data_IF_269457902123
#
_entry.id   IF_269457902123
#
_cell.length_a   1.000
_cell.length_b   1.000
_cell.length_c   1.000
_cell.angle_alpha   90.00
_cell.angle_beta   90.00
_cell.angle_gamma   90.00
#
_symmetry.space_group_name_H-M   'P 1'
#
loop_
_entity.id
_entity.type
_entity.pdbx_description
1 polymer ?
#
# COMPACT_ATOMS: atom_id res chain seq x y z
N UNK A 1 19.01 -21.48 22.67
CA UNK A 1 18.13 -22.24 21.95
C UNK A 1 16.57 -21.78 21.95
N UNK A 2 16.31 -21.02 22.55
CA UNK A 2 14.97 -20.18 22.38
C UNK A 2 15.18 -19.19 20.80
N UNK A 3 16.38 -18.46 20.90
CA UNK A 3 16.41 -18.21 19.76
C UNK A 3 15.94 -18.34 18.40
N UNK A 4 16.16 -19.84 18.23
CA UNK A 4 15.59 -20.09 16.88
C UNK A 4 13.93 -20.47 17.02
N UNK A 5 13.11 -20.45 17.85
CA UNK A 5 11.92 -20.02 18.08
C UNK A 5 11.45 -18.99 17.84
N UNK A 6 12.14 -17.69 18.46
CA UNK A 6 11.77 -16.33 17.89
C UNK A 6 11.63 -16.25 16.81
N UNK A 7 12.96 -16.62 15.90
CA UNK A 7 12.92 -16.32 14.51
C UNK A 7 11.97 -17.02 14.03
N UNK A 8 11.37 -18.73 13.90
CA UNK A 8 10.12 -18.98 13.66
C UNK A 8 9.03 -17.93 13.67
N UNK A 9 8.66 -17.85 15.32
CA UNK A 9 7.46 -16.33 15.11
C UNK A 9 7.74 -15.29 14.41
N UNK A 10 8.79 -14.65 14.44
CA UNK A 10 8.37 -13.56 13.40
C UNK A 10 8.82 -13.57 11.65
N UNK A 11 9.15 -15.01 11.18
CA UNK A 11 8.61 -15.00 10.13
C UNK A 11 7.69 -15.80 9.61
N UNK A 12 6.84 -16.29 10.79
CA UNK A 12 5.28 -16.71 10.89
C UNK A 12 4.41 -15.15 10.79
N UNK A 13 4.89 -14.28 11.78
CA UNK A 13 3.98 -12.93 11.53
C UNK A 13 4.44 -12.08 10.29
N UNK A 14 5.58 -12.18 9.70
CA UNK A 14 5.68 -11.92 8.64
C UNK A 14 4.42 -12.57 7.21
N UNK A 15 4.61 -13.62 7.36
CA UNK A 15 3.86 -14.65 6.55
C UNK A 15 4.84 -15.94 5.88
N UNK A 16 6.33 -16.00 5.71
CA UNK A 16 7.23 -16.35 5.40
C UNK A 16 7.39 -17.73 6.28
N UNK A 17 6.08 -18.97 5.73
CA UNK A 17 5.65 -19.63 6.68
C UNK A 17 6.89 -21.34 6.08
N UNK A 18 8.08 -21.04 4.66
CA UNK A 18 8.85 -21.93 4.55
C UNK A 18 10.06 -21.64 4.93
N UNK A 19 10.14 -20.55 5.19
CA UNK A 19 11.43 -19.97 6.26
C UNK A 19 11.24 -20.48 8.30
N UNK A 20 9.93 -20.20 8.44
CA UNK A 20 9.48 -20.37 10.43
C UNK A 20 9.33 -21.90 10.18
N UNK A 21 8.89 -22.91 9.25
CA UNK A 21 8.82 -24.27 8.72
C UNK A 21 10.61 -24.76 8.98
N UNK A 22 11.64 -24.11 8.13
CA UNK A 22 12.73 -24.89 8.37
C UNK A 22 13.25 -24.43 9.59
N UNK A 23 13.39 -23.41 10.58
CA UNK A 23 13.29 -23.03 11.98
C UNK A 23 12.83 -24.32 12.70
N UNK A 24 11.49 -24.56 12.80
CA UNK A 24 11.14 -25.85 13.01
C UNK A 24 11.52 -26.97 13.10
N UNK A 25 11.95 -27.59 12.01
CA UNK A 25 12.36 -28.72 11.26
C UNK A 25 14.03 -28.91 12.31
N UNK A 26 15.05 -28.00 12.00
CA UNK A 26 16.34 -27.42 13.04
C UNK A 26 15.93 -27.73 14.47
N UNK A 27 15.14 -26.99 15.14
CA UNK A 27 14.23 -27.48 16.48
C UNK A 27 14.16 -28.82 16.46
N UNK A 28 13.54 -29.76 15.93
CA UNK A 28 13.42 -31.13 15.97
C UNK A 28 14.12 -31.90 15.61
N UNK A 29 15.16 -31.50 14.94
CA UNK A 29 16.51 -32.85 14.41
C UNK A 29 17.65 -32.29 15.80
N UNK A 30 17.80 -31.16 16.39
CA UNK A 30 18.38 -30.93 17.49
C UNK A 30 17.59 -31.34 19.18
N UNK A 31 16.25 -31.95 18.69
CA UNK A 31 15.45 -32.36 19.93
C UNK A 31 15.77 -31.35 20.95
N UNK A 32 15.55 -29.79 21.02
CA UNK A 32 15.41 -28.90 22.01
C UNK A 32 14.40 -29.30 22.99
N UNK A 33 14.49 -28.62 23.85
CA UNK A 33 13.22 -29.13 25.39
C UNK A 33 12.16 -28.71 24.88
N UNK A 34 11.89 -27.33 24.27
CA UNK A 34 10.47 -26.97 24.27
C UNK A 34 10.11 -28.10 22.72
N UNK A 35 10.29 -28.80 22.12
CA UNK A 35 9.50 -30.10 21.14
C UNK A 35 8.94 -30.70 21.43
N UNK A 36 9.23 -30.96 22.97
CA UNK A 36 8.36 -32.01 24.09
C UNK A 36 6.99 -31.52 23.96
N UNK A 37 6.78 -29.91 24.09
CA UNK A 37 5.69 -28.96 24.65
C UNK A 37 4.76 -29.37 24.15
N UNK A 38 3.51 -30.26 24.15
CA UNK A 38 2.22 -30.30 23.14
C UNK A 38 2.12 -29.04 22.55
N UNK A 39 1.62 -27.39 23.29
CA UNK A 39 1.28 -26.28 22.73
C UNK A 39 2.47 -25.85 21.67
N UNK A 40 3.70 -25.76 22.34
CA UNK A 40 4.88 -25.98 20.62
C UNK A 40 4.33 -26.55 20.10
N UNK A 41 4.08 -27.99 19.70
CA UNK A 41 4.10 -28.43 18.48
C UNK A 41 2.63 -28.43 17.83
N UNK A 42 1.93 -28.05 18.75
CA UNK A 42 0.85 -27.62 17.53
C UNK A 42 1.00 -25.91 16.70
N UNK A 43 1.87 -24.93 17.28
CA UNK A 43 2.26 -23.71 16.70
C UNK A 43 3.00 -24.55 15.70
N UNK A 44 4.25 -25.33 15.63
CA UNK A 44 4.70 -25.90 14.76
C UNK A 44 3.93 -26.70 13.86
N UNK A 45 3.03 -27.62 14.11
CA UNK A 45 2.21 -28.52 13.17
C UNK A 45 1.41 -27.00 12.11
N UNK A 46 1.45 -25.98 12.62
CA UNK A 46 0.50 -25.17 11.62
C UNK A 46 1.61 -24.33 11.00
N UNK A 47 2.60 -24.32 11.31
CA UNK A 47 3.82 -23.49 10.51
C UNK A 47 3.95 -24.75 9.25
N UNK A 48 3.88 -25.72 9.72
CA UNK A 48 4.12 -27.15 8.40
C UNK A 48 3.28 -26.83 7.77
N UNK A 49 1.64 -27.03 7.74
CA UNK A 49 0.85 -26.61 7.30
C UNK A 49 0.56 -25.38 6.12
N UNK A 50 0.79 -24.25 6.85
CA UNK A 50 0.87 -22.82 5.72
C UNK A 50 1.97 -23.34 4.40
N UNK A 51 3.24 -23.78 5.15
CA UNK A 51 4.33 -24.00 4.23
C UNK A 51 4.32 -25.47 3.38
N UNK A 52 2.77 -25.79 3.29
CA UNK A 52 2.53 -27.05 2.61
C UNK A 52 3.31 -28.30 2.67
N UNK A 53 3.81 -28.66 3.71
CA UNK A 53 4.50 -29.79 4.25
C UNK A 53 2.84 -30.40 5.03
N UNK A 54 2.49 -31.07 4.58
CA UNK A 54 1.31 -31.13 5.42
C UNK A 54 1.21 -32.88 6.21
N UNK A 55 2.25 -33.45 5.56
CA UNK A 55 2.60 -34.57 6.60
C UNK A 55 3.49 -34.75 7.62
N UNK A 56 4.58 -33.39 7.19
CA UNK A 56 5.32 -33.10 8.68
C UNK A 56 5.02 -32.14 9.79
N UNK A 57 3.15 -31.48 9.01
CA UNK A 57 2.14 -31.22 10.43
C UNK A 57 1.35 -32.44 11.20
N UNK A 58 1.09 -32.95 10.39
CA UNK A 58 0.72 -34.21 11.20
C UNK A 58 1.72 -35.14 12.00
N UNK A 59 2.88 -35.51 11.42
CA UNK A 59 4.35 -35.63 12.15
C UNK A 59 4.65 -35.35 13.20
N UNK A 60 4.01 -33.78 13.42
CA UNK A 60 4.30 -32.79 14.67
C UNK A 60 3.29 -33.68 15.50
N UNK A 61 1.98 -33.60 15.25
CA UNK A 61 0.93 -33.87 16.28
C UNK A 61 0.85 -35.34 16.89
N UNK A 62 1.49 -36.34 16.64
CA UNK A 62 1.62 -37.90 16.87
C UNK A 62 1.61 -37.98 18.14
N UNK A 63 0.38 -38.40 19.34
CA UNK A 63 0.48 -38.74 20.16
C UNK A 63 -0.07 -37.59 21.26
N UNK A 64 -1.01 -36.54 20.47
CA UNK A 64 -1.84 -35.91 21.28
C UNK A 64 -3.11 -35.66 20.46
N UNK A 65 -3.89 -36.47 21.38
CA UNK A 65 -5.21 -37.02 21.12
C UNK A 65 -6.65 -35.90 20.81
N UNK A 66 -6.18 -34.80 21.42
CA UNK A 66 -7.20 -34.05 21.95
C UNK A 66 -6.61 -32.39 21.45
N UNK A 67 -6.54 -31.51 21.10
CA UNK A 67 -5.92 -30.22 20.89
C UNK A 67 -6.63 -29.07 21.69
N UNK A 68 -7.58 -29.03 21.53
CA UNK A 68 -9.04 -28.19 22.75
C UNK A 68 -7.92 -27.46 23.85
N UNK A 69 -6.98 -28.24 24.48
CA UNK A 69 -6.23 -27.17 25.66
C UNK A 69 -5.16 -26.06 25.07
N UNK A 70 -5.06 -26.68 23.95
CA UNK A 70 -3.79 -25.95 23.45
C UNK A 70 -4.09 -24.82 22.10
N UNK A 71 -5.57 -25.15 21.86
CA UNK A 71 -6.29 -23.98 20.88
C UNK A 71 -7.08 -23.30 21.42
N UNK A 72 -6.06 -22.00 22.05
CA UNK A 72 -6.92 -20.83 22.46
C UNK A 72 -7.74 -20.08 21.01
N UNK A 73 -9.26 -20.58 21.43
CA UNK A 73 -10.05 -19.43 20.68
C UNK A 73 -9.95 -18.14 19.43
N UNK A 74 -9.14 -18.65 18.51
CA UNK A 74 -8.53 -17.37 17.22
C UNK A 74 -9.64 -17.39 16.78
N UNK A 75 -10.09 -16.00 16.30
CA UNK A 75 -11.07 -15.11 15.32
C UNK A 75 -12.52 -15.87 14.53
N UNK A 76 -11.25 -17.49 13.56
CA UNK A 76 -12.42 -17.75 13.21
C UNK A 76 -12.36 -19.19 14.22
N UNK A 77 -13.57 -19.44 14.61
CA UNK A 77 -13.53 -20.66 15.17
C UNK A 77 -13.64 -21.84 14.28
N UNK A 78 -13.13 -22.75 14.27
CA UNK A 78 -12.84 -24.00 13.11
C UNK A 78 -14.66 -24.30 13.74
N UNK A 79 -15.44 -24.71 13.00
CA UNK A 79 -16.46 -25.54 13.21
C UNK A 79 -15.96 -26.89 13.49
N UNK A 80 -16.08 -26.82 14.98
CA UNK A 80 -16.31 -28.33 15.47
C UNK A 80 -17.39 -28.96 15.20
N UNK A 81 -17.76 -29.87 14.91
CA UNK A 81 -18.99 -30.56 14.13
C UNK A 81 -19.98 -30.49 15.41
N UNK A 82 -20.70 -30.09 14.88
CA UNK A 82 -22.04 -29.64 16.52
C UNK A 82 -21.85 -30.72 17.24
N UNK A 83 -21.41 -30.53 18.47
CA UNK A 83 -21.61 -31.31 19.43
C UNK A 83 -20.01 -32.26 19.62
N UNK A 84 -18.84 -31.97 19.55
CA UNK A 84 -17.67 -32.38 19.56
C UNK A 84 -16.84 -32.34 20.90
N UNK A 85 -16.79 -32.93 21.77
CA UNK A 85 -16.27 -32.77 22.93
C UNK A 85 -14.88 -32.53 22.41
N UNK A 86 -14.09 -33.13 21.61
CA UNK A 86 -12.50 -33.09 21.29
C UNK A 86 -12.10 -32.77 19.88
N UNK A 87 -11.15 -32.31 20.19
CA UNK A 87 -10.59 -31.85 18.74
C UNK A 87 -9.41 -31.99 17.98
N UNK A 88 -9.37 -33.07 17.53
CA UNK A 88 -8.77 -34.49 16.72
C UNK A 88 -7.77 -33.23 15.93
N UNK A 89 -6.41 -33.63 15.61
CA UNK A 89 -5.39 -33.21 15.19
C UNK A 89 -6.14 -33.05 13.49
N UNK A 90 -6.78 -34.70 13.07
CA UNK A 90 -6.93 -34.20 11.58
C UNK A 90 -8.01 -33.49 11.19
N UNK A 91 -9.14 -33.22 12.00
CA UNK A 91 -9.85 -32.35 11.73
C UNK A 91 -9.65 -30.71 11.95
N UNK A 92 -8.85 -30.22 13.05
CA UNK A 92 -8.10 -29.19 13.22
C UNK A 92 -7.55 -28.70 12.00
N UNK A 93 -6.41 -29.98 11.49
CA UNK A 93 -5.70 -29.61 10.19
C UNK A 93 -6.47 -29.34 9.46
N UNK A 94 -7.41 -30.05 9.25
CA UNK A 94 -8.66 -29.78 8.00
C UNK A 94 -9.10 -29.06 7.86
N UNK A 95 -9.82 -27.89 9.08
CA UNK A 95 -9.96 -26.55 9.25
C UNK A 95 -9.13 -25.35 9.24
N UNK A 96 -7.96 -25.52 9.85
CA UNK A 96 -7.05 -24.98 9.02
C UNK A 96 -6.18 -25.15 8.02
N UNK A 97 -6.56 -26.00 6.93
CA UNK A 97 -6.22 -26.52 5.55
C UNK A 97 -6.10 -24.83 5.19
N UNK A 98 -5.07 -24.32 4.09
CA UNK A 98 -5.08 -23.07 3.95
C UNK A 98 -6.30 -23.42 2.96
N UNK A 99 -7.57 -22.29 3.17
CA UNK A 99 -7.84 -22.38 1.56
C UNK A 99 -6.86 -21.87 0.76
N UNK A 100 -6.80 -22.87 0.08
CA UNK A 100 -5.50 -22.82 -1.13
C UNK A 100 -4.71 -21.56 -1.52
N UNK A 101 -4.28 -20.36 -0.67
CA UNK A 101 -3.84 -19.52 -1.62
C UNK A 101 -4.35 -19.54 -2.99
N UNK A 102 -5.39 -18.72 -3.58
CA UNK A 102 -5.41 -19.33 -4.73
C UNK A 102 -4.93 -18.82 -5.76
N UNK A 103 -3.86 -19.94 -6.18
CA UNK A 103 -2.43 -19.50 -6.55
C UNK A 103 -2.34 -18.59 -7.25
N UNK A 104 -1.81 -17.70 -7.18
CA UNK A 104 -1.64 -16.34 -7.11
C UNK A 104 -2.16 -16.16 -8.40
N UNK A 105 -3.65 -15.57 -8.67
CA UNK A 105 -3.85 -15.61 -10.05
C UNK A 105 -3.05 -14.95 -10.99
N UNK A 106 -2.61 -15.16 -11.91
CA UNK A 106 -1.32 -14.77 -12.46
C UNK A 106 -2.26 -13.77 -13.73
N UNK A 107 -1.91 -11.94 -13.18
CA UNK A 107 -2.78 -11.16 -13.62
C UNK A 107 -1.97 -10.56 -14.83
N UNK A 108 -3.30 -10.22 -15.33
CA UNK A 108 -2.28 -9.46 -16.91
C UNK A 108 -2.44 -8.45 -16.42
N UNK A 109 -3.04 -7.55 -15.83
CA UNK A 109 -3.12 -6.24 -15.37
C UNK A 109 -2.83 -5.89 -14.22
N UNK A 110 -2.13 -5.24 -13.91
CA UNK A 110 -1.92 -4.26 -12.42
C UNK A 110 -3.28 -2.91 -12.20
N UNK A 111 -4.39 -3.46 -11.51
CA UNK A 111 -5.22 -2.51 -11.15
C UNK A 111 -5.61 -1.67 -10.02
N UNK A 112 -4.42 -2.37 -9.13
CA UNK A 112 -4.12 -1.10 -7.75
C UNK A 112 -2.95 -1.63 -7.35
N UNK A 113 -1.91 -1.33 -6.93
CA UNK A 113 -1.02 -1.19 -5.64
C UNK A 113 -0.67 -2.83 -5.65
N UNK A 114 0.31 -3.73 -5.55
CA UNK A 114 0.51 -5.01 -5.51
C UNK A 114 -0.72 -5.82 -6.31
N UNK A 115 -1.03 -5.48 -7.25
CA UNK A 115 -1.81 -6.45 -8.35
C UNK A 115 -3.51 -6.89 -8.27
N UNK A 116 -3.77 -7.28 -7.14
CA UNK A 116 -5.07 -8.16 -6.55
C UNK A 116 -5.40 -7.23 -5.69
N UNK A 117 -6.82 -7.69 -5.17
CA UNK A 117 -7.35 -6.75 -4.08
C UNK A 117 -6.50 -7.73 -2.63
N UNK A 118 -5.50 -8.51 -2.62
CA UNK A 118 -5.25 -9.32 -1.46
C UNK A 118 -3.72 -8.69 -1.64
N UNK A 119 -3.66 -7.93 -2.16
CA UNK A 119 -2.17 -7.44 -2.62
C UNK A 119 -0.89 -8.59 -2.45
N UNK A 120 -1.13 -9.43 -3.21
CA UNK A 120 -0.44 -10.92 -3.63
C UNK A 120 -0.48 -11.12 -5.43
N UNK A 121 -0.77 -10.35 -6.00
CA UNK A 121 -1.05 -10.23 -7.19
C UNK A 121 0.18 -10.89 -7.70
N UNK A 122 0.14 -11.75 -8.64
CA UNK A 122 1.26 -12.73 -9.38
C UNK A 122 1.34 -12.17 -10.81
N UNK A 123 2.36 -11.55 -11.69
CA UNK A 123 2.54 -11.87 -12.93
C UNK A 123 2.76 -12.57 -14.03
N UNK A 124 2.92 -13.13 -14.66
CA UNK A 124 3.25 -13.82 -16.00
C UNK A 124 5.03 -13.75 -16.50
N UNK A 125 5.70 -13.93 -15.60
CA UNK A 125 6.92 -14.28 -16.26
C UNK A 125 7.30 -14.02 -17.21
N UNK A 126 7.80 -12.63 -18.32
CA UNK A 126 7.76 -12.91 -19.65
C UNK A 126 9.95 -12.31 -19.74
N UNK A 127 10.01 -13.33 -20.85
CA UNK A 127 11.93 -12.63 -20.78
C UNK A 127 12.29 -10.98 -20.42
N UNK A 128 13.32 -11.01 -19.36
CA UNK A 128 13.46 -9.83 -19.33
C UNK A 128 13.53 -8.50 -20.35
N UNK A 129 12.79 -7.66 -20.04
CA UNK A 129 12.90 -6.15 -21.34
C UNK A 129 14.52 -6.21 -21.08
N UNK A 130 15.53 -5.80 -22.22
CA UNK A 130 16.45 -5.29 -22.12
C UNK A 130 16.67 -3.98 -22.17
N UNK A 131 15.47 -3.17 -23.29
CA UNK A 131 15.60 -1.56 -23.18
C UNK A 131 14.23 -1.49 -23.08
N UNK A 132 14.28 -0.11 -22.20
CA UNK A 132 13.18 0.23 -22.42
C UNK A 132 11.88 1.23 -23.62
N UNK A 133 10.86 -0.02 -23.58
CA UNK A 133 10.18 0.92 -24.64
C UNK A 133 9.77 2.43 -24.89
N UNK A 134 9.55 2.72 -23.85
CA UNK A 134 9.28 4.41 -23.71
C UNK A 134 9.53 4.99 -22.39
N UNK A 135 9.58 6.33 -22.70
CA UNK A 135 9.81 6.67 -21.29
C UNK A 135 8.97 8.04 -20.88
N UNK A 136 8.72 8.64 -19.50
CA UNK A 136 7.64 9.75 -19.46
C UNK A 136 7.85 10.11 -17.91
N UNK A 137 8.15 11.44 -18.26
CA UNK A 137 8.71 12.93 -17.33
C UNK A 137 7.51 12.29 -16.13
N UNK A 138 7.91 12.04 -14.84
CA UNK A 138 7.23 12.67 -13.72
C UNK A 138 6.81 14.04 -13.27
N UNK A 139 7.98 14.85 -13.91
CA UNK A 139 7.99 16.44 -13.61
C UNK A 139 7.89 17.26 -14.81
N UNK A 140 7.46 18.32 -14.81
CA UNK A 140 7.52 19.20 -16.07
C UNK A 140 8.33 19.99 -16.12
N UNK A 141 8.92 20.68 -15.09
CA UNK A 141 9.57 22.28 -15.05
C UNK A 141 11.30 21.34 -15.08
N UNK A 142 11.90 21.61 -15.77
CA UNK A 142 13.39 21.25 -15.50
C UNK A 142 14.21 22.19 -14.41
N UNK A 143 13.31 23.12 -13.79
CA UNK A 143 14.06 23.61 -12.36
C UNK A 143 13.83 22.56 -11.36
N UNK A 144 12.88 22.38 -11.33
CA UNK A 144 12.06 21.20 -10.47
C UNK A 144 12.83 19.84 -10.44
N UNK A 145 13.10 19.09 -11.92
CA UNK A 145 13.63 17.94 -11.96
C UNK A 145 14.85 17.98 -11.39
N UNK A 146 15.93 19.12 -11.88
CA UNK A 146 16.96 19.39 -11.33
C UNK A 146 17.47 19.20 -10.09
N UNK A 147 16.27 20.00 -8.94
CA UNK A 147 16.45 19.78 -7.78
C UNK A 147 15.97 18.11 -7.05
N UNK A 148 15.28 17.42 -7.51
CA UNK A 148 14.86 16.75 -7.42
C UNK A 148 15.65 15.66 -7.77
N UNK A 149 16.73 15.65 -8.81
CA UNK A 149 17.98 14.44 -9.05
C UNK A 149 19.19 15.37 -8.17
N UNK A 150 19.30 16.17 -7.69
CA UNK A 150 20.00 16.53 -6.39
C UNK A 150 19.75 15.76 -5.33
N UNK A 151 18.08 15.61 -5.28
CA UNK A 151 17.72 15.76 -3.98
C UNK A 151 17.64 14.20 -3.72
N UNK A 152 17.49 13.48 -4.89
CA UNK A 152 17.67 11.27 -5.08
C UNK A 152 19.00 11.38 -4.43
N UNK A 153 20.18 12.35 -5.72
CA UNK A 153 21.81 11.60 -5.09
C UNK A 153 22.28 11.79 -4.22
N UNK A 154 21.53 12.97 -3.43
CA UNK A 154 22.27 13.09 -1.99
C UNK A 154 21.79 11.94 -0.91
N UNK A 155 20.08 11.74 -1.25
CA UNK A 155 19.71 10.51 -0.18
C UNK A 155 20.37 9.43 -0.49
N UNK A 156 20.59 8.78 -1.73
CA UNK A 156 21.48 7.49 -1.98
C UNK A 156 23.09 7.91 -1.86
N UNK A 157 23.70 8.83 -1.91
CA UNK A 157 24.95 9.13 -1.16
C UNK A 157 24.71 8.69 0.31
N UNK A 158 24.01 9.46 1.18
CA UNK A 158 23.95 9.44 2.73
C UNK A 158 23.00 7.59 2.67
N UNK A 159 22.77 6.68 1.82
CA UNK A 159 22.67 5.46 2.39
C UNK A 159 21.09 5.36 2.86
N UNK A 160 20.05 6.12 2.18
CA UNK A 160 19.17 6.71 2.56
C UNK A 160 18.37 5.19 1.59
N UNK A 161 17.00 4.98 1.96
CA UNK A 161 16.24 4.64 0.72
C UNK A 161 15.46 5.27 -0.22
N UNK A 162 15.68 5.25 -1.39
CA UNK A 162 15.01 6.45 -1.86
C UNK A 162 13.85 5.41 -2.66
N UNK A 163 13.15 4.86 -2.23
CA UNK A 163 11.83 4.08 -3.24
C UNK A 163 10.65 4.90 -2.85
N UNK A 164 9.88 5.06 -4.66
CA UNK A 164 8.76 6.16 -4.50
C UNK A 164 7.95 5.51 -4.49
N UNK A 165 6.97 6.48 -2.89
CA UNK A 165 5.66 5.69 -2.87
C UNK A 165 4.41 6.21 -3.82
N UNK A 166 4.94 6.18 -5.39
CA UNK A 166 4.20 6.59 -6.68
C UNK A 166 4.26 5.09 -7.47
N UNK A 167 2.71 4.32 -7.29
CA UNK A 167 2.59 3.06 -7.79
C UNK A 167 1.77 3.20 -8.89
N UNK A 168 2.73 3.20 -10.52
CA UNK A 168 1.76 3.17 -11.82
C UNK A 168 0.88 1.86 -11.89
N UNK A 169 -0.11 2.05 -12.39
CA UNK A 169 -1.09 0.95 -12.47
C UNK A 169 -1.82 0.88 -14.09
N UNK A 170 -1.32 -0.42 -14.89
CA UNK A 170 -1.80 -1.01 -16.31
C UNK A 170 -2.63 -1.65 -16.21
N UNK A 171 -3.52 -1.39 -17.18
CA UNK A 171 -4.71 -1.96 -17.11
C UNK A 171 -5.85 -1.45 -18.43
N UNK A 172 -6.53 -2.38 -18.79
CA UNK A 172 -7.41 -1.82 -20.49
C UNK A 172 -6.08 -1.41 -21.46
N UNK A 173 -5.25 -2.00 -21.50
CA UNK A 173 -4.24 -1.23 -22.23
C UNK A 173 -3.35 0.06 -22.39
N UNK A 174 -3.95 0.61 -20.58
CA UNK A 174 -3.50 2.01 -20.51
C UNK A 174 -2.68 1.78 -19.42
N UNK A 175 -1.38 3.17 -19.36
CA UNK A 175 -0.57 3.19 -17.66
C UNK A 175 -1.40 4.41 -17.30
N UNK A 176 -1.57 4.51 -15.94
CA UNK A 176 -1.94 5.91 -15.39
C UNK A 176 -1.54 6.03 -14.17
N UNK A 177 -0.44 7.24 -14.19
CA UNK A 177 0.83 7.46 -12.87
C UNK A 177 0.21 8.45 -12.35
N UNK A 178 0.46 8.63 -10.90
CA UNK A 178 0.76 9.52 -10.08
C UNK A 178 1.88 10.49 -10.93
N UNK A 179 1.47 11.79 -11.21
CA UNK A 179 2.75 12.80 -11.85
C UNK A 179 2.94 13.93 -9.93
N UNK A 180 4.05 14.40 -10.11
CA UNK A 180 3.80 15.97 -9.24
C UNK A 180 3.08 16.93 -9.22
N UNK A 181 2.17 16.90 -10.94
CA UNK A 181 1.39 17.77 -11.56
C UNK A 181 -0.35 17.47 -11.11
N UNK A 182 -0.54 16.35 -10.94
CA UNK A 182 -1.60 15.49 -11.27
C UNK A 182 -1.36 14.14 -11.35
N UNK A 183 -2.46 13.36 -12.18
CA UNK A 183 -2.82 12.33 -12.10
C UNK A 183 -2.25 12.59 -14.30
N UNK A 184 -1.75 11.31 -15.08
CA UNK A 184 -1.23 11.03 -16.17
C UNK A 184 -1.84 9.81 -16.98
N UNK A 185 -2.70 9.55 -18.04
CA UNK A 185 -2.80 7.94 -18.52
C UNK A 185 -2.03 8.32 -19.75
N UNK A 186 -1.50 6.93 -20.39
CA UNK A 186 -0.82 6.71 -21.45
C UNK A 186 -0.94 5.81 -22.06
N UNK A 187 -1.03 5.46 -23.02
CA UNK A 187 -1.28 4.11 -24.41
C UNK A 187 0.20 3.54 -23.39
N UNK A 188 -0.31 1.79 -23.19
CA UNK A 188 0.88 1.38 -22.67
C UNK A 188 2.05 0.36 -23.48
N UNK A 189 1.56 0.83 -25.41
CA UNK A 189 2.65 0.13 -26.09
C UNK A 189 3.45 1.61 -26.63
N UNK A 190 2.64 2.69 -26.92
CA UNK A 190 3.27 3.79 -27.54
C UNK A 190 4.19 4.78 -26.09
N UNK A 191 3.53 5.15 -25.38
CA UNK A 191 3.78 6.16 -24.49
C UNK A 191 3.22 6.99 -24.60
N UNK A 192 1.94 7.53 -25.24
CA UNK A 192 1.73 8.24 -25.84
C UNK A 192 1.04 8.76 -24.40
N UNK A 193 0.34 10.45 -24.04
CA UNK A 193 -0.37 10.85 -23.11
C UNK A 193 -1.85 10.95 -23.86
N UNK A 194 -3.19 9.72 -23.23
CA UNK A 194 -4.44 9.91 -24.07
C UNK A 194 -4.77 10.60 -23.07
N UNK A 195 -4.93 11.15 -21.81
CA UNK A 195 -5.46 12.22 -21.35
C UNK A 195 -4.94 12.66 -19.81
N UNK A 196 -5.47 13.86 -19.24
CA UNK A 196 -4.31 14.08 -18.02
C UNK A 196 -5.32 14.98 -17.22
N UNK A 197 -5.40 15.05 -15.49
CA UNK A 197 -5.62 15.88 -14.95
C UNK A 197 -4.93 16.37 -14.43
N UNK A 198 -4.90 17.55 -13.85
CA UNK A 198 -3.89 18.93 -13.31
C UNK A 198 -4.19 19.06 -12.02
N UNK A 199 -3.50 19.47 -10.84
CA UNK A 199 -4.07 19.98 -9.67
C UNK A 199 -3.79 21.60 -9.67
N UNK A 200 -4.75 21.96 -9.05
CA UNK A 200 -4.65 23.67 -9.16
C UNK A 200 -3.39 23.93 -7.52
N UNK A 201 -3.32 22.90 -6.68
CA UNK A 201 -2.27 22.95 -5.64
C UNK A 201 -1.34 21.67 -5.61
N UNK A 202 -0.55 21.04 -7.25
CA UNK A 202 0.13 20.25 -7.57
C UNK A 202 1.52 20.67 -6.85
N UNK A 203 1.80 19.52 -6.04
CA UNK A 203 3.60 19.80 -5.49
C UNK A 203 4.30 20.40 -6.50
N UNK A 204 4.64 20.10 -7.60
CA UNK A 204 5.53 20.45 -8.51
C UNK A 204 5.38 22.05 -8.97
N UNK A 205 3.70 22.44 -9.14
CA UNK A 205 3.67 24.36 -8.67
C UNK A 205 4.15 25.18 -7.66
N UNK A 206 3.92 24.28 -5.89
CA UNK A 206 4.09 24.76 -4.94
C UNK A 206 5.58 24.93 -4.83
N UNK A 207 6.61 24.31 -4.81
CA UNK A 207 7.90 24.56 -5.65
C UNK A 207 8.70 25.09 -6.44
N UNK A 208 7.97 25.03 -7.77
CA UNK A 208 8.29 26.30 -8.65
C UNK A 208 7.53 27.63 -8.27
N UNK A 209 7.11 28.04 -7.18
CA UNK A 209 6.45 29.55 -6.72
C UNK A 209 5.61 29.96 -7.69
N UNK A 210 4.91 29.22 -7.98
CA UNK A 210 3.60 29.70 -9.20
C UNK A 210 2.91 30.06 -8.29
N UNK A 211 1.69 31.30 -9.08
CA UNK A 211 0.60 32.22 -8.17
C UNK A 211 -0.53 31.02 -7.97
N UNK A 212 -0.67 31.10 -6.84
CA UNK A 212 -1.93 30.09 -6.97
C UNK A 212 -3.28 30.84 -6.93
N UNK A 213 -4.03 30.04 -7.84
CA UNK A 213 -5.22 30.92 -8.25
C UNK A 213 -6.21 31.40 -7.23
N UNK A 214 -6.28 30.54 -5.90
CA UNK A 214 -7.30 30.29 -4.76
C UNK A 214 -6.66 31.60 -4.05
N UNK A 215 -5.40 32.38 -3.33
CA UNK A 215 -5.17 32.90 -2.49
C UNK A 215 -5.23 34.50 -2.61
N UNK A 216 -6.06 35.41 -3.87
CA UNK A 216 -6.35 36.54 -3.17
C UNK A 216 -6.08 36.85 -1.83
N UNK A 217 -5.11 37.85 -1.94
CA UNK A 217 -5.32 39.00 -0.75
C UNK A 217 -4.12 38.79 0.31
N UNK A 218 -2.63 37.59 0.02
CA UNK A 218 -1.78 36.80 0.73
C UNK A 218 -0.54 37.08 0.38
N UNK A 219 -0.08 38.15 -0.21
CA UNK A 219 1.46 38.33 -0.92
C UNK A 219 2.52 37.95 -0.11
N UNK A 220 2.60 37.23 0.71
CA UNK A 220 3.84 36.73 1.58
C UNK A 220 3.75 35.15 2.01
N UNK A 221 3.41 34.41 1.70
CA UNK A 221 3.27 32.97 1.67
C UNK A 221 4.06 31.95 0.90
N UNK A 222 4.35 32.86 -0.33
CA UNK A 222 5.26 32.00 -1.28
C UNK A 222 6.86 31.73 -1.16
N UNK A 223 7.34 32.59 0.04
CA UNK A 223 8.57 32.44 0.65
C UNK A 223 8.82 31.07 1.78
N UNK A 224 7.42 30.79 2.21
CA UNK A 224 7.53 29.69 3.11
C UNK A 224 7.43 28.39 2.49
N UNK A 225 7.18 28.11 1.78
CA UNK A 225 6.34 26.73 1.23
C UNK A 225 7.73 26.00 0.18
N UNK A 226 8.43 26.66 -0.22
CA UNK A 226 9.12 26.59 -1.43
C UNK A 226 10.62 27.23 -1.38
N UNK A 227 11.46 26.77 -0.19
CA UNK A 227 12.89 26.70 -0.90
C UNK A 227 13.17 25.54 -1.08
N UNK A 228 13.84 26.16 -2.52
CA UNK A 228 14.88 25.39 -3.41
C UNK A 228 15.97 24.69 -2.65
N UNK A 229 15.81 23.53 -3.00
CA UNK A 229 17.01 22.76 -2.41
C UNK A 229 18.56 22.67 -2.68
N UNK A 230 18.95 23.13 -1.03
CA UNK A 230 20.52 23.80 -1.17
C UNK A 230 21.53 22.82 -0.91
N UNK A 231 20.91 21.39 -0.91
CA UNK A 231 21.67 20.10 -0.18
C UNK A 231 21.83 19.97 0.87
N UNK A 232 21.19 20.91 1.63
CA UNK A 232 20.86 20.25 3.23
C UNK A 232 19.80 19.88 3.58
N UNK A 233 19.75 18.45 4.27
CA UNK A 233 18.84 17.83 5.00
C UNK A 233 17.87 17.47 4.18
N UNK A 234 18.05 16.31 2.86
CA UNK A 234 17.51 15.86 2.33
C UNK A 234 16.40 15.23 2.28
N UNK A 235 16.18 14.34 3.80
CA UNK A 235 15.15 13.79 4.31
C UNK A 235 14.18 14.86 4.66
N UNK A 236 14.31 15.99 4.99
CA UNK A 236 13.55 16.71 5.26
C UNK A 236 12.66 18.18 4.44
N UNK A 237 13.28 17.88 3.29
CA UNK A 237 13.01 18.09 1.88
C UNK A 237 11.33 17.65 1.76
N UNK A 238 10.71 19.15 1.20
CA UNK A 238 8.96 18.64 1.45
C UNK A 238 9.07 17.48 0.03
N UNK A 239 9.78 17.86 -1.16
CA UNK A 239 9.48 17.09 -2.32
C UNK A 239 9.77 15.37 -1.83
N UNK A 240 11.03 15.23 -0.95
CA UNK A 240 11.28 13.66 -0.26
C UNK A 240 9.68 13.45 -0.01
N UNK A 241 9.45 14.11 1.20
CA UNK A 241 8.22 13.48 1.80
C UNK A 241 7.13 13.47 0.77
N UNK A 242 6.72 14.23 -0.27
CA UNK A 242 5.97 13.39 -1.01
C UNK A 242 5.45 12.32 -2.17
N UNK A 243 7.70 12.52 -2.45
CA UNK A 243 7.42 11.18 -3.37
C UNK A 243 7.54 9.99 -2.74
N UNK A 244 8.29 10.19 -1.66
CA UNK A 244 8.64 8.62 -0.94
C UNK A 244 8.20 8.38 0.30
N UNK A 245 7.14 9.20 1.00
CA UNK A 245 6.90 8.74 2.68
C UNK A 245 5.44 8.46 2.33
N UNK A 246 5.09 9.86 1.28
CA UNK A 246 3.21 9.90 1.01
C UNK A 246 2.18 9.51 0.46
N UNK A 247 2.52 8.17 0.88
CA UNK A 247 1.28 6.38 0.06
C UNK A 247 0.18 6.81 -0.35
N UNK A 248 -0.70 7.98 0.27
CA UNK A 248 -1.93 8.45 0.28
C UNK A 248 -1.52 9.53 -1.13
N UNK A 249 -0.67 10.22 -1.03
CA UNK A 249 -1.16 11.36 -2.50
C UNK A 249 -0.25 10.20 -3.64
N UNK A 250 0.47 8.99 -4.06
CA UNK A 250 0.77 8.23 -4.55
C UNK A 250 -0.30 7.40 -4.83
N UNK A 251 -1.66 7.37 -4.10
CA UNK A 251 -2.46 6.00 -3.99
C UNK A 251 -3.81 6.23 -5.78
N UNK A 252 -3.69 5.43 -6.58
CA UNK A 252 -4.57 5.18 -7.59
C UNK A 252 -4.80 3.65 -7.41
N UNK A 253 -6.02 3.31 -7.96
CA UNK A 253 -6.72 1.82 -8.58
C UNK A 253 -7.49 2.39 -9.81
N UNK A 254 -8.09 1.29 -10.33
CA UNK A 254 -9.13 1.35 -11.23
C UNK A 254 -9.64 -0.28 -10.80
N UNK A 255 -11.10 -0.34 -11.32
CA UNK A 255 -11.54 -1.60 -11.95
C UNK A 255 -11.76 -1.72 -13.28
N UNK A 256 -11.12 -1.39 -14.12
CA UNK A 256 -10.51 -1.55 -15.76
C UNK A 256 -11.50 -0.94 -16.45
N UNK A 257 -12.32 -0.03 -16.10
CA UNK A 257 -13.35 1.04 -16.89
C UNK A 257 -12.98 2.48 -16.37
N UNK A 258 -12.45 2.30 -14.99
CA UNK A 258 -12.74 3.55 -14.20
C UNK A 258 -11.89 3.91 -13.67
N UNK A 259 -10.83 5.18 -13.27
CA UNK A 259 -9.73 5.45 -12.83
C UNK A 259 -10.27 6.20 -11.13
N UNK A 260 -10.39 4.93 -10.06
CA UNK A 260 -9.99 6.28 -8.78
C UNK A 260 -8.91 6.92 -8.28
N UNK A 261 -9.37 8.33 -8.00
CA UNK A 261 -8.18 8.77 -7.49
C UNK A 261 -8.45 9.83 -6.30
N UNK A 262 -7.19 9.90 -5.63
CA UNK A 262 -8.03 10.77 -4.54
C UNK A 262 -7.43 11.84 -5.02
N UNK A 263 -8.54 13.25 -4.74
CA UNK A 263 -7.84 14.72 -4.85
C UNK A 263 -8.30 15.64 -3.56
N UNK A 264 -7.92 16.78 -3.96
CA UNK A 264 -8.11 17.96 -2.88
C UNK A 264 -7.18 17.54 -1.48
N UNK A 265 -5.78 16.65 -1.93
CA UNK A 265 -4.83 16.53 -0.61
C UNK A 265 -3.78 17.80 -0.50
N UNK A 266 -4.03 18.08 0.94
CA UNK A 266 -2.72 18.75 1.37
C UNK A 266 -1.38 18.11 1.15
N UNK A 267 -0.75 18.79 0.60
CA UNK A 267 0.98 18.11 0.63
C UNK A 267 1.61 19.05 0.87
N UNK A 268 3.03 18.37 0.91
CA UNK A 268 3.98 19.19 1.35
C UNK A 268 3.77 20.21 2.49
N UNK A 269 3.27 19.17 4.02
CA UNK A 269 3.30 20.22 5.28
C UNK A 269 4.47 20.82 5.68
N UNK A 270 4.50 21.98 6.08
CA UNK A 270 5.00 22.94 6.66
C UNK A 270 6.16 22.21 8.35
N UNK A 271 5.12 21.18 8.81
CA UNK A 271 5.80 19.84 9.51
C UNK A 271 5.19 19.31 9.98
N UNK A 272 5.45 17.92 9.48
CA UNK A 272 4.82 16.67 9.16
C UNK A 272 4.11 16.18 10.62
N UNK A 273 5.00 16.26 11.86
CA UNK A 273 4.51 15.86 13.07
C UNK A 273 3.15 17.07 14.08
N UNK A 274 3.22 17.92 13.29
CA UNK A 274 2.28 18.81 14.47
C UNK A 274 0.77 18.82 13.72
N UNK A 275 0.75 18.55 12.67
CA UNK A 275 -1.00 19.38 12.05
C UNK A 275 -2.11 18.41 12.77
N UNK A 276 -1.97 16.98 12.97
CA UNK A 276 -2.95 16.08 13.46
C UNK A 276 -3.40 16.54 14.89
N UNK A 277 -2.89 17.25 15.50
CA UNK A 277 -2.57 17.33 17.03
C UNK A 277 -3.32 18.75 17.14
N UNK A 278 -3.31 19.74 15.87
CA UNK A 278 -3.61 21.23 16.28
C UNK A 278 -4.95 20.84 15.28
N UNK A 279 -6.43 21.38 16.10
CA UNK A 279 -7.37 22.25 16.00
C UNK A 279 -7.47 22.88 14.70
N UNK A 280 -6.61 23.88 14.75
CA UNK A 280 -6.86 25.54 14.70
C UNK A 280 -5.42 25.66 13.22
N UNK A 281 -4.58 24.83 12.87
CA UNK A 281 -4.01 25.28 11.99
C UNK A 281 -4.49 26.07 10.69
N UNK A 282 -4.01 27.13 10.58
CA UNK A 282 -4.66 27.46 9.42
C UNK A 282 -3.22 27.69 8.25
N UNK A 283 -3.46 26.61 7.51
CA UNK A 283 -2.88 26.42 5.69
C UNK A 283 -2.48 27.70 5.76
N UNK A 284 -1.39 28.27 5.63
CA UNK A 284 -1.09 29.29 4.63
C UNK A 284 -1.48 29.55 2.76
N UNK A 285 -2.17 28.49 2.50
CA UNK A 285 -2.72 28.01 1.47
C UNK A 285 -4.55 27.56 1.24
N UNK A 286 -5.12 27.98 2.47
CA UNK A 286 -6.28 27.34 2.60
C UNK A 286 -6.42 26.33 2.46
N UNK A 287 -5.77 25.23 2.81
CA UNK A 287 -5.88 23.96 2.28
C UNK A 287 -6.30 23.05 3.39
N UNK A 288 -7.56 22.40 3.77
CA UNK A 288 -8.10 21.28 4.34
C UNK A 288 -7.06 20.03 4.87
N UNK A 289 -6.80 19.75 5.26
CA UNK A 289 -5.57 18.63 5.75
C UNK A 289 -6.38 17.92 6.74
N UNK A 290 -7.78 17.73 7.24
CA UNK A 290 -8.42 16.73 7.83
C UNK A 290 -9.67 15.75 6.71
N UNK A 291 -9.71 16.44 5.45
CA UNK A 291 -10.65 15.89 4.24
C UNK A 291 -9.31 16.09 3.26
N UNK A 292 -9.71 14.88 2.43
CA UNK A 292 -10.02 14.72 1.38
C UNK A 292 -10.95 14.13 0.55
N UNK A 293 -10.87 14.01 -1.11
CA UNK A 293 -11.88 13.59 -2.26
C UNK A 293 -11.52 12.38 -2.54
N UNK A 294 -12.26 11.67 -2.89
CA UNK A 294 -12.17 10.50 -3.71
C UNK A 294 -13.23 10.71 -4.63
N UNK A 295 -12.30 10.34 -6.47
CA UNK A 295 -12.75 10.91 -7.58
C UNK A 295 -12.96 9.60 -8.24
N UNK A 296 -14.02 9.36 -9.37
CA UNK A 296 -13.80 8.37 -10.70
C UNK A 296 -13.77 9.26 -11.69
N UNK A 297 -12.65 8.18 -12.65
CA UNK A 297 -12.04 9.20 -13.85
C UNK A 297 -13.29 7.91 -14.84
N UNK A 298 -13.60 8.19 -15.88
CA UNK A 298 -13.76 6.88 -17.06
C UNK A 298 -12.23 6.95 -17.83
N UNK A 299 -11.25 5.66 -17.38
CA UNK A 299 -10.47 5.29 -18.11
C UNK A 299 -9.83 5.79 -19.18
N UNK A 300 -10.74 5.69 -20.22
CA UNK A 300 -10.27 5.96 -21.88
C UNK A 300 -10.53 7.12 -21.85
N UNK A 301 -11.83 7.94 -21.42
CA UNK A 301 -11.85 9.63 -22.19
C UNK A 301 -11.37 10.54 -20.88
N UNK A 302 -11.01 10.14 -19.22
CA UNK A 302 -10.42 11.33 -18.08
C UNK A 302 -11.78 12.00 -17.95
N UNK A 303 -13.23 11.55 -18.45
CA UNK A 303 -14.24 12.43 -17.87
C UNK A 303 -14.52 11.76 -16.54
N UNK A 304 -14.87 13.34 -15.47
CA UNK A 304 -15.29 13.09 -13.92
C UNK A 304 -16.58 11.95 -14.43
N UNK A 305 -16.32 10.70 -13.69
CA UNK A 305 -18.15 10.27 -13.60
C UNK A 305 -18.40 10.89 -12.38
N UNK A 306 -18.12 10.63 -11.02
CA UNK A 306 -18.70 11.21 -9.46
C UNK A 306 -17.61 11.49 -8.73
N UNK A 307 -17.90 11.92 -7.29
CA UNK A 307 -16.95 12.37 -6.69
C UNK A 307 -17.46 12.67 -5.50
N UNK A 308 -17.30 12.04 -4.46
CA UNK A 308 -17.17 12.07 -3.16
C UNK A 308 -16.46 12.35 -2.12
N UNK A 309 -17.07 12.33 -0.59
CA UNK A 309 -15.89 13.74 0.17
C UNK A 309 -15.81 14.77 0.02
N UNK A 310 -14.62 15.22 0.32
CA UNK A 310 -14.33 16.77 0.57
C UNK A 310 -14.60 17.43 1.93
N UNK A 311 -14.55 18.82 1.96
CA UNK A 311 -14.83 19.47 3.19
C UNK A 311 -16.30 19.19 4.08
N UNK A 312 -16.33 19.07 5.31
CA UNK A 312 -17.36 19.01 5.75
C UNK A 312 -18.53 20.23 5.23
N UNK A 313 -19.76 20.24 5.26
CA UNK A 313 -20.47 21.11 4.58
C UNK A 313 -21.99 20.45 5.32
N UNK A 314 -22.28 21.39 6.26
CA UNK A 314 -23.76 21.45 6.53
C UNK A 314 -24.66 22.10 5.77
N UNK A 315 -24.85 20.67 4.37
CA UNK A 315 -26.07 21.15 3.73
C UNK A 315 -26.46 19.74 3.30
N UNK A 316 -28.21 19.94 3.25
CA UNK A 316 -28.80 18.63 2.27
C UNK A 316 -28.12 18.30 1.22
N UNK A 317 -27.76 18.98 0.33
CA UNK A 317 -26.68 18.84 -0.44
C UNK A 317 -25.11 18.15 -0.40
N UNK A 318 -24.96 18.38 1.03
CA UNK A 318 -23.41 17.61 1.27
C UNK A 318 -23.12 16.19 0.45
N UNK A 319 -21.59 16.03 -0.41
CA UNK A 319 -21.40 14.65 -0.82
C UNK A 319 -21.26 13.93 -0.11
N UNK A 320 -21.65 12.75 -0.11
CA UNK A 320 -21.71 11.89 0.57
C UNK A 320 -19.64 11.04 0.87
N UNK A 321 -19.75 10.72 2.47
CA UNK A 321 -18.51 10.40 2.89
C UNK A 321 -18.04 11.99 3.32
N UNK A 322 -18.54 13.13 3.33
CA UNK A 322 -17.82 14.92 3.39
C UNK A 322 -17.55 14.70 4.65
N UNK A 323 -16.19 15.17 5.13
CA UNK A 323 -15.59 15.88 6.57
C UNK A 323 -14.91 14.34 6.80
N UNK A 324 -14.73 13.05 5.60
CA UNK A 324 -13.93 11.90 5.90
C UNK A 324 -12.11 12.15 5.10
N UNK A 325 -11.49 11.66 5.90
CA UNK A 325 -9.99 11.46 5.12
C UNK A 325 -10.17 9.98 5.12
N UNK A 326 -9.87 9.68 3.25
CA UNK A 326 -9.15 8.80 2.54
C UNK A 326 -7.93 8.39 2.64
N UNK A 327 -7.37 6.72 3.18
CA UNK A 327 -6.21 7.09 3.27
C UNK A 327 -5.38 6.22 2.14
N UNK A 328 -6.44 6.17 0.89
CA UNK A 328 -5.74 5.85 -0.45
C UNK A 328 -6.98 5.85 -1.35
N UNK A 329 -6.46 5.26 -2.55
CA UNK A 329 -7.83 4.96 -3.66
C UNK A 329 -8.24 3.51 -3.22
N UNK A 330 -9.65 3.77 -3.35
CA UNK A 330 -10.20 1.97 -2.68
C UNK A 330 -9.49 1.09 -3.81
N UNK A 331 -9.78 0.04 -3.18
CA UNK A 331 -9.54 -1.32 -3.13
C UNK A 331 -10.51 -2.19 -3.82
N UNK A 332 -11.01 -2.22 -5.70
CA UNK A 332 -12.31 -2.66 -6.17
C UNK A 332 -12.29 -3.95 -6.25
N UNK A 333 -12.90 -5.02 -5.47
CA UNK A 333 -13.13 -6.42 -5.41
C UNK A 333 -14.86 -6.61 -6.24
N UNK A 334 -14.51 -7.42 -7.67
CA UNK A 334 -15.74 -7.19 -8.38
C UNK A 334 -16.54 -5.77 -8.34
N UNK A 335 -17.87 -6.07 -8.15
CA UNK A 335 -18.12 -5.35 -8.21
C UNK A 335 -18.11 -3.89 -6.95
N UNK A 336 -17.36 -3.94 -6.07
CA UNK A 336 -17.94 -3.20 -4.78
C UNK A 336 -16.10 -2.65 -4.54
N UNK A 337 -16.81 -1.61 -3.95
CA UNK A 337 -15.03 -0.46 -3.63
C UNK A 337 -15.08 -0.50 -2.10
N UNK A 338 -13.66 -1.26 -1.69
CA UNK A 338 -13.36 -0.88 -0.33
C UNK A 338 -12.81 0.44 -0.33
N UNK A 339 -13.26 1.19 0.84
CA UNK A 339 -12.26 2.67 0.88
C UNK A 339 -11.72 2.64 2.10
#
# INVERSE_FOLDING_TARGET
MLAGNDIAAVLEDQGEFAGAAHWVRRLLAVKAPLTAEPAWRVTAARRFLFAGDRSAAESVLRGIDDLSPFVQVSITKPATPDGAANLSPKAWLDSLAPQVPSRPQLASETRMPYGDPAHGGGFRANAPLLFPRWEQALVRRYAVEEQLNSLLLDLVENKKAALPALFPIATAGKVAVRTLFGVAVYDAESGEESWRIENDMAPERLVAGEPIRRVQGRAGVQGFISQPYDGNNPEQHPLASVILRDGVYGSISSDGQRLFVLEDLAVMPQNIYGYWQQEDVVDPLGRDWKTNSLVAYDLQTGRRLWRIGGRTVEDVFAPPLSGTYFFGAPVPDRDELFV
#
